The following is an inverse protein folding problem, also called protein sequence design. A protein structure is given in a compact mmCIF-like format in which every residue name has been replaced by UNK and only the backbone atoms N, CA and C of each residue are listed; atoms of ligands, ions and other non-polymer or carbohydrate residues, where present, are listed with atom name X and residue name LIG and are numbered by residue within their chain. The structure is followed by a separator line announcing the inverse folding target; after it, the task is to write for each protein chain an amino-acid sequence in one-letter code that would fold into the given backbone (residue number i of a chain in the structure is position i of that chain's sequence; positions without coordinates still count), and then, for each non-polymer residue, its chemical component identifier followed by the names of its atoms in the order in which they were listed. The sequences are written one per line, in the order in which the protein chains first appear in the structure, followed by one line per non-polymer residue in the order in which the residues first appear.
data_IF_651724157047
#
_entry.id   IF_651724157047
#
_cell.length_a   1.000
_cell.length_b   1.000
_cell.length_c   1.000
_cell.angle_alpha   90.00
_cell.angle_beta   90.00
_cell.angle_gamma   90.00
#
_symmetry.space_group_name_H-M   'P 1'
#
loop_
_entity.id
_entity.type
_entity.pdbx_description
1 polymer ?
#
# COMPACT_ATOMS: atom_id res chain seq x y z
N UNK A 1 -15.93 6.52 -3.76
CA UNK A 1 -15.19 6.88 -3.17
C UNK A 1 -14.12 6.94 -3.85
N UNK A 2 -13.17 7.75 -3.57
CA UNK A 2 -12.11 8.41 -4.22
C UNK A 2 -10.93 8.04 -3.38
N UNK A 3 -9.77 6.97 -4.37
CA UNK A 3 -8.81 6.11 -3.82
C UNK A 3 -7.33 6.16 -4.54
N UNK A 4 -6.51 6.37 -3.32
CA UNK A 4 -5.09 6.72 -3.56
C UNK A 4 -4.54 5.80 -3.39
N UNK A 5 -4.20 4.88 -4.88
CA UNK A 5 -3.07 3.87 -4.77
C UNK A 5 -1.34 4.28 -4.94
N UNK A 6 -0.57 3.63 -3.97
CA UNK A 6 0.72 4.18 -3.30
C UNK A 6 2.32 3.82 -4.58
N UNK A 7 1.24 4.11 -5.55
CA UNK A 7 2.24 3.51 -6.68
C UNK A 7 2.40 4.56 -8.01
N UNK A 8 3.51 4.40 -8.74
CA UNK A 8 3.88 5.04 -9.84
C UNK A 8 3.71 4.75 -11.44
N UNK A 9 2.61 5.20 -11.63
CA UNK A 9 2.80 3.98 -12.98
C UNK A 9 3.32 4.34 -14.14
N UNK A 10 4.27 3.40 -15.04
CA UNK A 10 5.12 3.37 -15.88
C UNK A 10 4.76 2.86 -17.01
N UNK A 11 4.77 3.28 -18.23
CA UNK A 11 4.27 2.53 -19.49
C UNK A 11 5.37 1.52 -19.88
N UNK A 12 5.00 1.00 -20.55
CA UNK A 12 5.32 -0.54 -20.79
C UNK A 12 5.68 -1.56 -19.58
N UNK A 13 6.67 -3.05 -20.06
CA UNK A 13 6.49 -4.47 -19.27
C UNK A 13 7.19 -4.15 -18.11
N UNK A 14 6.34 -3.16 -17.39
CA UNK A 14 7.48 -2.84 -15.84
C UNK A 14 6.97 -3.49 -14.66
N UNK A 15 6.88 -5.01 -14.78
CA UNK A 15 6.89 -5.96 -13.41
C UNK A 15 5.48 -6.17 -12.88
N UNK A 16 4.95 -7.21 -12.64
CA UNK A 16 4.11 -7.67 -11.35
C UNK A 16 3.07 -6.53 -10.50
N UNK A 17 4.21 -5.63 -10.13
CA UNK A 17 3.87 -4.62 -9.09
C UNK A 17 3.06 -3.35 -10.08
N UNK A 18 3.62 -3.25 -11.21
CA UNK A 18 2.87 -1.84 -12.05
C UNK A 18 2.04 -2.28 -12.67
N UNK A 19 1.49 -3.41 -13.41
CA UNK A 19 0.74 -4.76 -13.54
C UNK A 19 -0.14 -4.64 -12.81
N UNK A 20 0.04 -4.82 -11.52
CA UNK A 20 -1.22 -5.17 -10.22
C UNK A 20 -2.04 -3.64 -10.50
N UNK A 21 -1.07 -2.85 -9.95
CA UNK A 21 -1.56 -1.18 -9.70
C UNK A 21 -2.31 -0.33 -11.08
N UNK A 22 -2.40 -1.45 -12.41
CA UNK A 22 -3.02 -0.45 -14.10
C UNK A 22 -4.22 -1.48 -13.32
N UNK A 23 -4.20 -2.52 -13.42
CA UNK A 23 -5.78 -3.48 -13.63
C UNK A 23 -6.11 -3.23 -12.33
N UNK A 24 -6.00 -3.06 -11.14
CA UNK A 24 -6.52 -2.25 -10.15
C UNK A 24 -7.13 -1.07 -10.06
N UNK A 25 -6.48 -0.14 -10.48
CA UNK A 25 -6.83 1.35 -11.25
C UNK A 25 -7.99 1.36 -12.51
N UNK A 26 -8.39 0.62 -13.38
CA UNK A 26 -8.85 -0.04 -13.90
C UNK A 26 -10.15 -0.57 -13.34
N UNK A 27 -10.17 -1.51 -12.84
CA UNK A 27 -11.31 -2.12 -12.25
C UNK A 27 -11.99 -1.23 -10.87
N UNK A 28 -11.14 -0.41 -10.64
CA UNK A 28 -12.12 0.21 -9.47
C UNK A 28 -12.48 1.66 -10.30
N UNK A 29 -12.29 2.03 -11.64
CA UNK A 29 -13.17 2.72 -12.23
C UNK A 29 -14.24 2.50 -12.86
N UNK A 30 -13.75 0.86 -13.26
CA UNK A 30 -14.87 0.39 -14.05
C UNK A 30 -16.38 0.09 -12.94
N UNK A 31 -16.15 0.37 -11.61
CA UNK A 31 -17.02 0.38 -10.23
C UNK A 31 -17.03 1.54 -10.02
N UNK A 32 -16.89 2.30 -10.82
CA UNK A 32 -17.32 4.03 -10.70
C UNK A 32 -16.36 4.71 -8.99
N UNK A 33 -15.04 4.29 -8.99
CA UNK A 33 -14.39 5.04 -7.87
C UNK A 33 -13.33 5.83 -8.36
N UNK A 34 -13.06 7.18 -8.20
CA UNK A 34 -12.16 8.18 -8.30
C UNK A 34 -10.61 7.23 -8.31
N UNK A 35 -9.93 7.23 -8.85
CA UNK A 35 -8.44 6.67 -8.99
C UNK A 35 -7.76 7.83 -8.85
N UNK A 36 -6.58 8.11 -7.98
CA UNK A 36 -5.23 8.75 -8.03
C UNK A 36 -4.38 8.25 -7.49
N UNK A 37 -2.81 8.88 -7.81
CA UNK A 37 -1.71 8.14 -7.31
C UNK A 37 -0.71 9.41 -6.59
N UNK A 38 -1.46 9.35 -5.74
CA UNK A 38 -0.26 10.55 -4.70
C UNK A 38 -1.38 11.08 -3.79
N UNK A 39 -1.26 11.75 -2.72
CA UNK A 39 -2.14 12.33 -1.52
C UNK A 39 -2.03 13.63 -1.54
N UNK A 40 -2.23 14.40 -3.03
CA UNK A 40 -2.32 16.01 -2.71
C UNK A 40 -3.69 16.39 -2.92
N UNK A 41 -4.70 15.67 -2.82
CA UNK A 41 -5.76 15.59 -2.40
C UNK A 41 -6.20 15.43 -1.42
N UNK A 42 -7.32 16.51 -0.58
CA UNK A 42 -7.78 16.33 0.28
C UNK A 42 -8.72 15.18 1.35
N UNK A 43 -9.70 14.84 0.00
CA UNK A 43 -11.04 14.25 0.04
C UNK A 43 -10.68 12.50 -0.55
N UNK A 44 -9.20 12.33 -0.05
CA UNK A 44 -9.33 10.65 -0.40
C UNK A 44 -9.93 10.04 0.59
N UNK A 45 -10.50 8.84 0.52
CA UNK A 45 -11.43 7.96 1.24
C UNK A 45 -10.68 6.62 1.27
N UNK A 46 -10.06 6.48 0.73
CA UNK A 46 -8.83 5.01 1.22
C UNK A 46 -7.83 5.12 0.31
N UNK A 47 -6.67 5.35 1.19
CA UNK A 47 -5.21 5.02 1.14
C UNK A 47 -4.69 3.38 0.40
N UNK A 48 -4.07 2.87 -0.79
CA UNK A 48 -3.65 2.05 -0.77
C UNK A 48 -2.01 1.34 -0.35
N UNK A 49 -1.77 1.28 0.31
CA UNK A 49 0.08 1.31 0.76
C UNK A 49 0.20 0.20 0.10
N UNK A 50 1.36 0.16 -0.94
CA UNK A 50 2.13 -1.25 -1.50
C UNK A 50 3.29 -0.57 -1.37
N UNK A 51 4.16 -0.22 -1.01
CA UNK A 51 5.39 0.03 -0.44
C UNK A 51 5.98 0.99 0.27
N UNK A 52 6.97 0.05 1.27
CA UNK A 52 7.36 0.77 2.50
C UNK A 52 8.50 1.30 2.27
N UNK A 53 9.07 1.54 1.37
CA UNK A 53 10.79 1.81 1.28
C UNK A 53 10.44 3.47 0.94
N UNK A 54 10.83 4.16 1.52
CA UNK A 54 10.76 5.60 1.65
C UNK A 54 11.26 6.14 0.13
N UNK A 55 12.21 5.39 -0.80
CA UNK A 55 13.30 5.83 -1.55
C UNK A 55 12.95 4.62 -2.42
N UNK A 56 11.97 4.22 -2.96
CA UNK A 56 11.50 3.01 -4.07
C UNK A 56 10.89 4.03 -5.09
N UNK A 57 11.58 3.91 -6.44
CA UNK A 57 11.11 4.67 -7.25
C UNK A 57 9.70 4.08 -8.12
N UNK A 58 9.59 2.65 -7.62
CA UNK A 58 8.18 2.53 -7.88
C UNK A 58 7.11 3.14 -6.88
N UNK A 59 7.63 3.91 -5.64
CA UNK A 59 6.81 3.95 -4.68
C UNK A 59 6.42 5.97 -5.13
N UNK A 60 5.24 6.17 -5.24
CA UNK A 60 4.28 7.30 -5.04
C UNK A 60 4.30 8.20 -3.32
N UNK A 61 4.09 7.32 -2.44
CA UNK A 61 4.14 7.70 -1.17
C UNK A 61 4.44 6.55 -0.32
N UNK A 62 5.04 6.67 0.93
CA UNK A 62 4.77 5.46 1.99
C UNK A 62 4.54 5.43 2.97
N UNK A 63 4.45 4.81 4.28
CA UNK A 63 3.89 4.84 5.74
C UNK A 63 4.31 6.78 6.19
N UNK A 64 5.30 6.62 5.89
CA UNK A 64 5.63 8.24 6.72
C UNK A 64 4.79 9.22 6.43
N UNK A 65 4.92 9.13 4.51
CA UNK A 65 3.63 10.54 3.63
C UNK A 65 2.29 10.06 4.00
N UNK A 66 1.99 8.97 4.53
CA UNK A 66 0.39 8.37 4.92
C UNK A 66 0.21 8.97 6.28
N UNK A 67 0.98 8.90 6.99
CA UNK A 67 0.71 9.62 8.65
C UNK A 67 0.39 10.84 8.43
N UNK A 68 1.41 11.50 7.66
CA UNK A 68 1.68 12.78 7.79
C UNK A 68 0.29 13.08 7.44
N UNK A 69 -0.31 12.15 6.21
CA UNK A 69 -1.57 12.78 5.49
C UNK A 69 -3.23 13.08 6.36
N UNK A 70 -2.74 11.81 7.10
CA UNK A 70 -3.76 11.18 8.02
C UNK A 70 -4.07 12.39 9.32
N UNK A 71 -2.64 12.97 9.71
CA UNK A 71 -2.48 14.19 10.52
C UNK A 71 -2.89 15.14 10.34
N UNK A 72 -2.35 16.07 9.16
CA UNK A 72 -2.98 17.16 8.65
C UNK A 72 -3.66 17.25 8.01
N UNK A 73 -4.24 16.36 6.82
CA UNK A 73 -5.16 17.01 5.97
C UNK A 73 -6.55 15.47 6.16
N UNK A 74 -6.65 14.27 6.29
CA UNK A 74 -7.67 13.80 6.38
C UNK A 74 -7.54 12.24 7.03
N UNK A 75 -8.07 12.58 8.35
CA UNK A 75 -7.77 11.71 9.64
C UNK A 75 -8.85 10.50 9.31
N UNK A 76 -9.93 10.58 8.47
CA UNK A 76 -11.15 9.53 8.55
C UNK A 76 -10.61 8.67 6.76
N UNK A 77 -9.39 8.77 6.45
CA UNK A 77 -8.86 8.13 5.10
C UNK A 77 -8.75 6.24 6.06
N UNK A 78 -9.22 5.64 5.09
CA UNK A 78 -8.90 4.45 5.79
C UNK A 78 -7.61 3.76 4.91
N UNK A 79 -6.58 3.28 5.28
CA UNK A 79 -5.34 2.96 5.27
C UNK A 79 -5.04 1.46 5.00
N UNK A 80 -4.88 0.91 3.65
CA UNK A 80 -4.89 -0.23 3.62
C UNK A 80 -3.46 -0.89 3.06
N UNK A 81 -2.94 -1.43 3.70
CA UNK A 81 -1.50 -2.25 3.70
C UNK A 81 -1.33 -3.43 2.52
N UNK A 82 -1.18 -3.26 1.31
CA UNK A 82 -0.89 -4.75 0.46
C UNK A 82 0.84 -5.16 1.05
N UNK A 83 0.98 -6.36 1.74
CA UNK A 83 2.05 -6.88 2.12
C UNK A 83 2.04 -7.97 0.93
N UNK A 84 3.16 -8.14 -0.20
CA UNK A 84 3.49 -8.43 -1.12
C UNK A 84 5.05 -9.32 -1.39
N UNK A 85 5.97 -8.95 0.23
CA UNK A 85 7.36 -8.83 0.28
C UNK A 85 7.44 -9.21 1.48
N UNK A 86 8.59 -10.03 2.00
CA UNK A 86 9.38 -10.65 3.12
C UNK A 86 10.94 -10.76 2.86
N UNK A 87 11.99 -10.59 3.71
CA UNK A 87 13.00 -10.64 3.79
C UNK A 87 13.38 -12.63 3.32
N UNK A 88 12.46 -13.72 3.34
CA UNK A 88 12.83 -14.78 3.73
C UNK A 88 12.83 -14.81 1.63
N UNK A 89 11.81 -13.83 0.91
CA UNK A 89 11.44 -14.13 -0.86
C UNK A 89 12.85 -13.31 -0.94
N UNK A 90 13.34 -12.33 -0.48
CA UNK A 90 14.07 -11.08 -0.88
C UNK A 90 15.55 -11.56 -0.65
N UNK A 91 16.20 -12.19 0.47
CA UNK A 91 17.06 -12.26 0.68
C UNK A 91 17.78 -11.24 1.89
N UNK A 92 16.75 -10.50 2.31
CA UNK A 92 17.18 -9.54 3.04
C UNK A 92 17.00 -9.84 4.54
N UNK A 93 17.27 -8.51 5.26
CA UNK A 93 17.52 -8.58 7.01
C UNK A 93 16.69 -7.55 7.62
N UNK A 94 15.75 -6.68 6.91
CA UNK A 94 15.36 -5.45 7.10
C UNK A 94 13.87 -5.80 6.46
N UNK A 95 13.98 -5.94 6.00
CA UNK A 95 12.37 -5.73 4.79
C UNK A 95 11.35 -6.07 6.09
N UNK A 96 10.86 -7.28 6.62
CA UNK A 96 10.29 -7.29 7.79
C UNK A 96 10.16 -6.41 8.74
N UNK A 97 10.89 -5.72 9.16
CA UNK A 97 10.87 -4.90 10.30
C UNK A 97 10.20 -3.29 9.59
N UNK A 98 10.86 -2.74 8.48
CA UNK A 98 9.88 -2.18 7.94
C UNK A 98 9.03 -2.33 7.30
N UNK A 99 8.32 -3.49 7.10
CA UNK A 99 6.77 -3.72 6.76
C UNK A 99 6.48 -3.52 8.36
N UNK A 100 6.61 -4.44 9.20
CA UNK A 100 5.99 -4.29 10.53
C UNK A 100 5.76 -2.51 11.00
N UNK A 101 6.69 -1.95 10.77
CA UNK A 101 6.27 -0.34 11.12
C UNK A 101 5.83 0.31 10.29
N UNK A 102 5.43 -0.02 8.88
CA UNK A 102 4.24 0.60 7.76
C UNK A 102 3.12 0.27 8.26
N UNK A 103 3.24 -0.90 8.64
CA UNK A 103 1.18 -1.48 9.09
C UNK A 103 1.19 -0.94 10.15
N UNK A 104 1.67 -0.14 11.14
CA UNK A 104 1.16 0.88 12.18
C UNK A 104 -0.04 1.59 11.93
N UNK A 105 0.51 2.34 10.54
CA UNK A 105 -0.28 3.45 9.96
C UNK A 105 -2.01 2.86 9.12
N UNK A 106 -1.62 1.16 9.16
CA UNK A 106 -2.62 0.33 8.15
C UNK A 106 -3.65 0.30 9.73
N UNK A 107 -5.50 0.16 8.67
CA UNK A 107 -6.57 -0.25 9.44
C UNK A 107 -6.87 -1.32 9.06
N UNK A 108 -6.33 -2.14 7.44
CA UNK A 108 -6.50 -3.38 6.86
C UNK A 108 -5.15 -3.65 6.26
N UNK A 109 -4.60 -5.54 6.54
CA UNK A 109 -3.78 -5.67 6.28
C UNK A 109 -4.28 -6.67 4.75
N UNK A 110 -3.66 -6.10 3.78
CA UNK A 110 -4.11 -7.48 2.02
C UNK A 110 -2.94 -8.54 1.97
N UNK A 111 -3.20 -9.48 2.22
CA UNK A 111 -1.57 -10.16 1.78
C UNK A 111 -1.68 -11.33 0.55
N UNK A 112 -0.58 -10.94 -0.65
CA UNK A 112 -0.64 -12.04 -1.86
C UNK A 112 -0.63 -13.21 -1.58
N UNK A 113 -0.46 -14.03 -0.06
CA UNK A 113 -0.33 -15.27 -0.09
C UNK A 113 -0.11 -15.31 1.61
N UNK A 114 -1.20 -16.76 2.15
CA UNK A 114 -1.24 -16.89 3.60
C UNK A 114 -0.18 -16.81 4.15
N UNK A 115 1.03 -17.38 3.72
CA UNK A 115 2.21 -17.79 4.25
C UNK A 115 2.81 -16.49 4.74
N UNK A 116 2.11 -15.41 4.71
CA UNK A 116 2.98 -13.99 4.22
C UNK A 116 2.24 -13.54 5.98
N UNK A 117 1.31 -14.26 6.09
CA UNK A 117 0.22 -13.54 7.38
C UNK A 117 0.82 -14.83 8.51
N UNK A 118 1.70 -15.38 8.53
CA UNK A 118 2.03 -16.17 9.33
C UNK A 118 3.60 -15.24 10.01
N UNK A 119 3.81 -14.92 8.73
CA UNK A 119 5.69 -13.59 9.50
C UNK A 119 5.18 -12.76 10.45
N UNK A 120 6.03 -12.55 10.94
CA UNK A 120 5.90 -11.18 12.19
C UNK A 120 6.48 -10.00 11.27
N UNK A 121 6.00 -9.79 10.24
CA UNK A 121 5.43 -8.19 9.20
C UNK A 121 4.51 -7.74 9.11
N UNK A 122 3.70 -8.18 10.52
CA UNK A 122 2.36 -7.01 10.69
C UNK A 122 1.99 -6.95 11.62
N UNK A 123 0.90 -6.02 12.16
CA UNK A 123 0.36 -5.96 14.04
C UNK A 123 -0.35 -7.03 13.75
N UNK A 124 0.07 -8.11 14.60
CA UNK A 124 -1.06 -9.35 14.68
C UNK A 124 -2.59 -8.53 15.44
N UNK A 125 -3.38 -9.34 15.25
CA UNK A 125 -4.66 -9.03 15.31
C UNK A 125 -5.40 -7.42 15.05
N UNK A 126 -4.98 -6.69 14.06
CA UNK A 126 -5.53 -6.03 13.55
C UNK A 126 -6.34 -6.26 12.27
N UNK A 127 -7.17 -6.26 11.06
CA UNK A 127 -8.38 -6.46 10.38
C UNK A 127 -7.33 -6.92 9.22
N UNK A 128 -7.44 -8.03 8.63
CA UNK A 128 -6.38 -8.62 7.43
C UNK A 128 -7.68 -9.34 6.38
N UNK A 129 -6.96 -9.58 5.32
CA UNK A 129 -7.20 -10.84 4.03
C UNK A 129 -6.38 -10.98 3.46
N UNK A 130 -6.71 -12.39 2.62
CA UNK A 130 -5.65 -12.64 1.94
C UNK A 130 -6.21 -13.16 0.63
#
# INVERSE_FOLDING_TARGET
MKIAIGYHLQEGPWGGGNQFAQSLAAALRDHGHQVCFGLRERDIDLILLTEVRGRSPSASFHAGTVLRYLQFCNPRAVVVHRINECDERKGTRHMNRLLRRANYVADHSVFVGSWLRALPLWRRGAASVI
#
